data_IF_349443633979
#
_entry.id   IF_349443633979
#
_cell.length_a   1.000
_cell.length_b   1.000
_cell.length_c   1.000
_cell.angle_alpha   90.00
_cell.angle_beta   90.00
_cell.angle_gamma   90.00
#
_symmetry.space_group_name_H-M   'P 1'
#
loop_
_entity.id
_entity.type
_entity.pdbx_description
1 polymer ?
#
# COMPACT_ATOMS: atom_id res chain seq x y z
N UNK A 1 -1.56 3.85 6.32
CA UNK A 1 -1.20 2.97 5.18
C UNK A 1 0.00 2.74 6.09
N UNK A 2 -0.12 0.97 6.10
CA UNK A 2 0.56 -0.02 6.83
C UNK A 2 2.15 0.30 6.59
N UNK A 3 2.66 0.38 5.10
CA UNK A 3 3.92 0.69 4.72
C UNK A 3 4.48 1.58 5.51
N UNK A 4 4.01 3.10 5.33
CA UNK A 4 4.39 4.17 5.91
C UNK A 4 4.74 3.96 7.64
N UNK A 5 3.65 3.80 7.93
CA UNK A 5 3.82 3.50 9.84
C UNK A 5 4.91 2.84 10.09
N UNK A 6 5.46 1.62 9.01
CA UNK A 6 6.65 0.61 9.70
C UNK A 6 7.69 1.13 9.20
N UNK A 7 7.84 2.08 8.76
CA UNK A 7 9.17 2.94 7.97
C UNK A 7 9.35 4.14 8.71
N UNK A 8 9.03 5.03 9.23
CA UNK A 8 8.41 6.23 9.95
C UNK A 8 8.48 6.64 10.92
N UNK A 9 9.31 6.74 11.77
CA UNK A 9 8.71 6.98 13.14
C UNK A 9 7.79 8.01 13.53
N UNK A 10 6.91 7.69 14.62
CA UNK A 10 5.90 8.56 14.82
C UNK A 10 5.01 8.52 14.00
N UNK A 11 4.64 7.94 12.68
CA UNK A 11 3.99 8.58 11.49
C UNK A 11 2.40 8.49 11.53
N UNK A 12 2.21 9.95 11.79
CA UNK A 12 0.72 10.25 10.88
C UNK A 12 0.05 10.54 10.18
N UNK A 13 -1.03 10.33 9.46
CA UNK A 13 -1.21 10.44 8.25
C UNK A 13 -1.44 12.20 8.06
N UNK A 14 -1.34 13.16 9.01
CA UNK A 14 -1.22 14.68 8.58
C UNK A 14 -0.19 14.77 8.27
N UNK A 15 1.05 14.17 8.33
CA UNK A 15 2.27 14.61 7.95
C UNK A 15 2.44 14.38 6.21
N UNK A 16 1.69 13.31 5.72
CA UNK A 16 1.42 13.26 4.34
C UNK A 16 0.36 14.01 3.63
N UNK A 17 -0.67 14.61 4.75
CA UNK A 17 -1.20 15.72 4.36
C UNK A 17 -0.74 17.02 4.28
N UNK A 18 0.58 17.51 4.71
CA UNK A 18 0.94 18.54 4.59
C UNK A 18 2.07 18.36 3.31
N UNK A 19 2.67 17.53 3.69
CA UNK A 19 3.75 17.04 2.26
C UNK A 19 2.58 16.86 0.89
N UNK A 20 1.81 16.84 0.96
CA UNK A 20 0.82 16.85 -0.30
C UNK A 20 1.08 18.43 -0.39
N UNK A 21 -0.07 18.67 0.39
CA UNK A 21 -0.62 20.44 0.09
C UNK A 21 0.38 21.20 -0.09
N UNK A 22 1.60 21.33 0.70
CA UNK A 22 2.79 21.90 0.57
C UNK A 22 3.13 21.85 -1.09
N UNK A 23 3.09 20.56 -1.93
CA UNK A 23 3.09 20.32 -3.31
C UNK A 23 4.76 19.19 -2.80
N UNK A 24 5.17 19.04 -1.72
CA UNK A 24 6.90 18.43 -1.81
C UNK A 24 6.61 16.91 -2.17
N UNK A 25 4.84 16.65 -2.09
CA UNK A 25 4.86 14.86 -2.77
C UNK A 25 3.72 15.24 -3.39
N UNK A 26 3.81 14.75 -4.36
CA UNK A 26 2.51 14.22 -5.47
C UNK A 26 2.19 12.69 -5.60
N UNK A 27 1.02 12.79 -6.11
CA UNK A 27 0.51 11.04 -6.19
C UNK A 27 -0.35 11.62 -7.45
N UNK A 28 -0.21 10.05 -7.67
CA UNK A 28 -1.15 9.35 -8.91
C UNK A 28 -2.06 7.92 -9.42
N UNK A 29 -3.07 8.29 -9.79
CA UNK A 29 -3.20 6.90 -9.82
C UNK A 29 -2.44 6.15 -10.82
N UNK A 30 -2.28 4.88 -10.61
CA UNK A 30 -1.38 3.49 -11.71
C UNK A 30 -2.86 2.44 -11.70
N UNK A 31 -3.90 2.71 -11.82
CA UNK A 31 -5.27 1.79 -12.85
C UNK A 31 -6.06 1.90 -11.51
N UNK A 32 -7.40 1.40 -11.50
CA UNK A 32 -8.30 1.09 -11.11
C UNK A 32 -8.15 -0.35 -10.63
N UNK A 33 -9.08 -0.41 -9.30
CA UNK A 33 -9.64 -1.96 -9.22
C UNK A 33 -10.99 -2.08 -8.50
N UNK A 34 -11.45 -3.38 -8.61
CA UNK A 34 -13.19 -3.49 -8.70
C UNK A 34 -13.83 -2.68 -7.06
N UNK A 35 -14.97 -2.13 -7.68
CA UNK A 35 -15.94 -1.17 -6.57
C UNK A 35 -14.60 0.56 -6.54
N UNK A 36 -14.64 0.96 -5.64
CA UNK A 36 -14.19 2.13 -5.30
C UNK A 36 -12.76 2.15 -5.12
N UNK A 37 -11.72 1.15 -5.15
CA UNK A 37 -10.70 0.94 -4.68
C UNK A 37 -9.51 1.16 -6.05
N UNK A 38 -8.15 1.29 -5.43
CA UNK A 38 -7.29 1.35 -6.75
C UNK A 38 -5.64 1.39 -6.88
N UNK A 39 -4.76 1.39 -7.17
CA UNK A 39 -3.37 1.30 -7.31
C UNK A 39 -3.33 3.18 -7.29
N UNK A 40 -2.46 3.44 -5.93
CA UNK A 40 -2.09 5.13 -6.23
C UNK A 40 -0.15 4.78 -5.67
N UNK A 41 0.71 5.92 -6.42
CA UNK A 41 1.87 6.04 -6.66
C UNK A 41 2.36 7.61 -6.02
N UNK A 42 3.23 7.49 -4.68
CA UNK A 42 3.30 8.77 -4.57
C UNK A 42 5.28 9.39 -4.58
N UNK A 43 4.96 10.33 -5.35
CA UNK A 43 6.66 10.52 -5.52
C UNK A 43 7.00 11.96 -5.28
N UNK A 44 8.00 12.29 -4.42
CA UNK A 44 8.73 13.55 -4.30
C UNK A 44 8.79 14.32 -5.98
N UNK A 45 8.34 15.67 -5.72
CA UNK A 45 7.99 16.89 -6.64
C UNK A 45 9.57 16.50 -7.47
N UNK A 46 10.47 16.73 -7.46
CA UNK A 46 12.11 16.61 -8.12
C UNK A 46 11.58 15.33 -8.62
N UNK A 47 11.41 14.30 -8.32
CA UNK A 47 11.95 13.40 -8.86
C UNK A 47 10.52 12.40 -9.62
N UNK A 48 9.04 13.09 -9.63
CA UNK A 48 7.91 12.58 -9.93
C UNK A 48 7.96 12.41 -11.92
N UNK A 49 8.58 13.50 -12.24
CA UNK A 49 9.15 13.17 -14.08
C UNK A 49 9.41 11.89 -14.64
N UNK A 50 10.61 11.14 -13.75
CA UNK A 50 11.12 10.27 -14.11
C UNK A 50 10.30 8.96 -13.35
N UNK A 51 9.74 9.43 -12.12
CA UNK A 51 9.09 8.11 -11.79
C UNK A 51 7.65 7.79 -11.71
N UNK A 52 7.06 9.09 -12.13
CA UNK A 52 5.69 8.41 -12.41
C UNK A 52 5.34 6.81 -13.58
N UNK A 53 4.11 6.75 -12.91
CA UNK A 53 4.24 5.61 -14.11
C UNK A 53 3.39 5.83 -15.42
N UNK A 54 3.43 4.97 -16.57
CA UNK A 54 2.89 5.63 -17.75
C UNK A 54 1.27 5.63 -17.22
N UNK A 55 0.43 6.21 -18.59
CA UNK A 55 -1.02 6.30 -18.74
C UNK A 55 -1.27 4.57 -18.27
N UNK A 56 -2.26 4.43 -17.69
CA UNK A 56 -3.24 3.65 -17.92
C UNK A 56 -4.38 3.97 -19.38
N UNK A 57 -4.32 2.55 -20.10
CA UNK A 57 -5.24 2.59 -21.37
C UNK A 57 -6.76 3.01 -21.13
N UNK A 58 -7.24 4.33 -21.58
CA UNK A 58 -8.46 5.05 -21.19
C UNK A 58 -8.87 5.43 -22.54
N UNK A 59 -10.67 4.93 -22.72
CA UNK A 59 -11.49 5.43 -24.26
C UNK A 59 -11.51 6.78 -23.76
N UNK A 60 -10.89 8.13 -24.20
CA UNK A 60 -10.88 9.35 -24.09
C UNK A 60 -12.64 9.88 -24.15
N UNK A 61 -13.19 9.73 -23.91
CA UNK A 61 -14.57 10.53 -24.44
C UNK A 61 -14.85 11.90 -24.48
N UNK A 62 -15.69 12.99 -24.95
CA UNK A 62 -15.53 14.24 -25.03
C UNK A 62 -15.85 14.86 -23.84
N UNK A 63 -16.23 14.66 -22.99
CA UNK A 63 -16.11 14.73 -21.41
C UNK A 63 -14.76 14.93 -21.10
N UNK A 64 -13.78 13.43 -21.35
CA UNK A 64 -12.41 13.40 -20.79
C UNK A 64 -11.61 14.76 -21.44
N UNK A 65 -12.01 15.14 -22.81
CA UNK A 65 -11.02 15.60 -23.82
C UNK A 65 -11.48 17.09 -22.70
N UNK A 66 -12.75 17.74 -22.74
CA UNK A 66 -13.20 18.60 -22.45
C UNK A 66 -11.99 19.00 -20.53
N UNK A 67 -12.02 17.88 -20.15
CA UNK A 67 -11.74 17.99 -18.83
C UNK A 67 -9.72 18.08 -19.15
N UNK A 68 -9.56 17.65 -20.16
CA UNK A 68 -8.04 17.93 -20.15
C UNK A 68 -7.29 19.07 -20.99
N UNK A 69 -8.24 19.74 -21.21
CA UNK A 69 -8.24 20.89 -22.54
C UNK A 69 -8.25 22.03 -21.58
N UNK A 70 -8.99 22.02 -20.56
CA UNK A 70 -9.46 22.93 -19.73
C UNK A 70 -8.18 22.85 -18.68
N UNK A 71 -7.70 21.87 -18.19
CA UNK A 71 -6.42 21.51 -17.60
C UNK A 71 -4.98 22.07 -18.32
N UNK A 72 -5.51 21.80 -19.00
CA UNK A 72 -4.32 21.99 -20.24
C UNK A 72 -3.46 23.52 -20.33
N UNK A 73 -4.13 24.57 -19.68
CA UNK A 73 -4.03 26.11 -19.92
C UNK A 73 -3.11 25.95 -18.35
N UNK A 74 -3.03 24.87 -17.84
CA UNK A 74 -2.14 25.13 -16.47
C UNK A 74 -2.74 25.20 -15.44
N UNK A 75 -2.26 24.96 -14.33
CA UNK A 75 -2.60 25.33 -12.96
C UNK A 75 -3.60 24.34 -12.02
N UNK A 76 -3.96 24.68 -11.01
CA UNK A 76 -4.88 23.60 -10.30
C UNK A 76 -6.66 24.15 -9.74
N UNK A 77 -7.46 23.38 -10.22
CA UNK A 77 -8.88 23.77 -10.06
C UNK A 77 -9.84 23.56 -9.24
N UNK A 78 -10.23 24.28 -8.11
CA UNK A 78 -11.32 23.54 -7.42
C UNK A 78 -12.84 23.08 -8.77
N UNK A 79 -12.98 21.56 -8.05
CA UNK A 79 -14.56 21.40 -9.06
C UNK A 79 -15.30 22.20 -9.04
N UNK A 80 -15.47 23.08 -8.73
CA UNK A 80 -16.64 24.44 -9.31
C UNK A 80 -16.38 25.10 -10.35
N UNK A 81 -14.94 25.56 -9.91
CA UNK A 81 -14.32 25.79 -11.44
C UNK A 81 -13.81 25.12 -12.51
N UNK A 82 -13.63 23.64 -12.32
CA UNK A 82 -14.02 23.25 -13.46
C UNK A 82 -15.09 22.64 -14.50
N UNK A 83 -16.25 22.42 -13.34
CA UNK A 83 -17.50 22.12 -14.08
C UNK A 83 -18.42 23.30 -14.83
N UNK A 84 -18.02 24.54 -14.39
CA UNK A 84 -17.86 26.19 -14.66
C UNK A 84 -17.33 25.89 -16.44
N UNK A 85 -16.34 26.02 -16.27
CA UNK A 85 -15.21 26.14 -17.06
C UNK A 85 -15.45 24.65 -18.31
N UNK A 86 -15.99 23.92 -17.74
CA UNK A 86 -16.56 22.62 -18.86
C UNK A 86 -18.21 22.83 -19.20
N UNK A 87 -18.79 23.63 -18.82
CA UNK A 87 -20.33 24.27 -19.04
C UNK A 87 -21.00 22.55 -18.54
N UNK A 88 -20.62 21.59 -17.66
CA UNK A 88 -21.40 20.59 -16.68
C UNK A 88 -21.74 21.25 -15.55
N UNK A 89 -23.15 20.60 -16.02
CA UNK A 89 -24.35 20.77 -14.61
C UNK A 89 -24.48 19.68 -14.59
N UNK A 90 -24.07 18.69 -14.33
CA UNK A 90 -23.67 17.45 -13.29
C UNK A 90 -22.63 16.96 -12.60
N UNK A 91 -22.72 17.48 -11.31
CA UNK A 91 -21.97 16.76 -10.75
C UNK A 91 -21.44 15.30 -10.62
N UNK A 92 -22.76 14.75 -10.88
CA UNK A 92 -21.57 12.72 -10.58
C UNK A 92 -21.20 12.92 -11.61
N UNK A 93 -21.37 13.11 -12.58
CA UNK A 93 -21.08 12.69 -14.45
C UNK A 93 -19.51 13.23 -14.25
N UNK A 94 -19.41 14.45 -13.47
CA UNK A 94 -18.59 15.25 -13.82
C UNK A 94 -17.06 14.77 -12.88
N UNK A 95 -17.57 14.45 -11.24
CA UNK A 95 -16.74 13.38 -10.68
C UNK A 95 -16.55 12.40 -11.10
N UNK A 96 -17.25 11.10 -12.18
CA UNK A 96 -16.77 10.26 -12.40
C UNK A 96 -15.70 10.11 -13.81
N UNK A 97 -15.89 11.21 -14.43
CA UNK A 97 -14.78 11.60 -15.56
C UNK A 97 -13.51 12.36 -14.39
N UNK A 98 -13.68 12.86 -13.06
CA UNK A 98 -12.07 13.30 -13.04
C UNK A 98 -11.37 12.24 -12.32
N UNK A 99 -12.06 11.44 -11.83
CA UNK A 99 -11.63 9.81 -11.18
C UNK A 99 -10.97 8.88 -12.60
N UNK A 100 -11.88 8.68 -13.17
CA UNK A 100 -11.48 7.82 -14.34
C UNK A 100 -10.17 8.45 -14.48
N UNK A 101 -10.05 9.86 -15.29
CA UNK A 101 -8.46 10.34 -15.81
C UNK A 101 -7.61 10.36 -14.54
N UNK A 102 -8.25 10.65 -13.31
CA UNK A 102 -6.99 10.22 -12.27
C UNK A 102 -6.46 8.72 -12.30
N UNK A 103 -7.31 8.07 -12.21
CA UNK A 103 -6.90 6.57 -12.21
C UNK A 103 -6.38 5.86 -13.55
N UNK A 104 -6.53 6.54 -14.31
CA UNK A 104 -5.91 6.84 -15.46
C UNK A 104 -4.07 7.43 -15.87
N UNK A 105 -4.53 8.17 -14.86
CA UNK A 105 -2.60 8.56 -14.47
C UNK A 105 -2.82 10.23 -14.94
N UNK A 106 -3.81 10.52 -15.17
CA UNK A 106 -3.43 12.25 -15.93
C UNK A 106 -4.18 13.04 -15.22
N UNK A 107 -4.66 13.09 -13.85
CA UNK A 107 -5.17 13.84 -13.15
C UNK A 107 -4.32 13.54 -11.88
N UNK A 108 -3.90 14.85 -10.86
CA UNK A 108 -3.40 14.75 -9.58
C UNK A 108 -4.48 15.64 -8.69
N UNK A 109 -4.58 15.57 -7.43
CA UNK A 109 -4.56 16.51 -6.59
C UNK A 109 -3.81 16.92 -5.30
N UNK A 110 -3.72 18.08 -5.14
CA UNK A 110 -3.01 19.09 -4.62
C UNK A 110 -2.76 18.21 -2.90
N UNK A 111 -4.32 17.71 -2.59
CA UNK A 111 -4.07 16.99 -1.34
C UNK A 111 -4.71 14.90 -1.55
N UNK A 112 -3.93 14.12 -0.50
CA UNK A 112 -4.98 13.03 -0.65
C UNK A 112 -6.40 13.03 -0.16
N UNK A 113 -6.91 13.61 0.70
CA UNK A 113 -8.38 13.88 1.25
C UNK A 113 -9.05 13.07 0.63
N UNK A 114 -9.32 13.92 -0.88
CA UNK A 114 -10.28 12.93 -2.20
C UNK A 114 -10.43 12.31 -2.16
N UNK A 115 -8.84 11.09 -2.24
CA UNK A 115 -9.08 9.64 -2.23
C UNK A 115 -9.78 9.00 -1.06
N UNK A 116 -9.06 9.55 0.87
CA UNK A 116 -9.26 8.70 1.78
C UNK A 116 -10.67 8.84 1.81
N UNK A 117 -11.69 10.49 0.85
CA UNK A 117 -13.33 10.72 1.18
C UNK A 117 -13.88 9.67 -0.18
N UNK A 118 -13.41 9.23 -1.08
CA UNK A 118 -13.61 8.23 -1.86
C UNK A 118 -13.44 6.47 -1.34
N UNK A 119 -12.54 6.40 -0.80
CA UNK A 119 -12.26 4.83 0.01
C UNK A 119 -12.87 5.00 1.47
N UNK A 120 -13.58 6.02 1.95
CA UNK A 120 -14.54 6.51 2.98
C UNK A 120 -15.72 5.80 2.90
N UNK A 121 -16.27 6.47 2.36
CA UNK A 121 -17.37 7.12 1.40
C UNK A 121 -17.96 5.24 0.75
N UNK A 122 -17.19 4.62 -0.05
CA UNK A 122 -18.00 3.02 -0.63
C UNK A 122 -17.96 2.27 1.00
N UNK A 123 -18.92 1.36 0.55
CA UNK A 123 -18.86 0.15 1.44
C UNK A 123 -17.66 -1.22 1.53
N UNK A 124 -16.36 -0.46 0.69
CA UNK A 124 -15.53 -0.99 0.76
C UNK A 124 -14.99 -1.53 2.51
N UNK A 125 -14.16 -2.78 2.42
CA UNK A 125 -14.06 -3.12 3.70
C UNK A 125 -12.46 -2.10 4.43
N UNK A 126 -12.00 -1.08 3.97
CA UNK A 126 -11.25 -0.57 4.01
C UNK A 126 -12.21 1.16 4.55
N UNK A 127 -12.37 0.61 5.95
CA UNK A 127 -13.38 1.76 6.73
C UNK A 127 -11.96 2.58 7.65
N UNK A 128 -11.15 3.54 6.56
CA UNK A 128 -10.43 4.55 7.25
C UNK A 128 -10.76 5.11 8.44
N UNK A 129 -10.47 5.13 9.86
CA UNK A 129 -10.87 6.01 11.01
C UNK A 129 -10.86 7.12 10.72
N UNK A 130 -12.08 7.25 10.60
CA UNK A 130 -12.66 8.64 10.72
C UNK A 130 -12.11 9.62 11.73
N UNK A 131 -11.01 10.19 11.41
CA UNK A 131 -10.79 11.08 12.37
C UNK A 131 -11.91 12.25 12.75
N UNK A 132 -12.22 12.26 13.98
CA UNK A 132 -13.24 13.13 14.91
C UNK A 132 -13.05 14.56 14.48
N UNK A 133 -14.04 14.94 14.03
CA UNK A 133 -14.10 16.30 13.52
C UNK A 133 -13.66 17.53 14.58
N UNK A 134 -12.12 18.22 14.43
CA UNK A 134 -11.71 19.08 15.75
C UNK A 134 -13.06 20.05 15.75
N UNK A 135 -13.36 20.30 17.41
CA UNK A 135 -14.64 21.29 17.01
C UNK A 135 -13.68 22.38 17.18
N UNK A 136 -13.92 22.91 15.77
CA UNK A 136 -14.04 24.64 15.38
C UNK A 136 -15.04 25.37 16.55
N UNK A 137 -14.50 25.95 17.92
CA UNK A 137 -15.38 26.06 18.72
C UNK A 137 -15.98 27.71 18.09
N UNK A 138 -16.82 27.74 17.32
CA UNK A 138 -17.89 28.75 17.18
C UNK A 138 -18.98 29.22 18.44
N UNK A 139 -18.95 30.07 18.70
CA UNK A 139 -19.95 30.04 19.92
C UNK A 139 -21.46 30.62 19.92
N UNK A 140 -22.44 29.90 20.28
CA UNK A 140 -23.91 30.49 19.92
C UNK A 140 -24.84 29.82 18.50
N UNK A 141 -25.47 28.46 19.16
CA UNK A 141 -27.26 28.85 19.31
C UNK A 141 -27.35 27.20 20.26
N UNK A 142 -28.20 27.44 21.27
CA UNK A 142 -29.47 26.19 21.14
C UNK A 142 -30.41 25.98 20.09
N UNK A 143 -30.40 24.80 19.42
CA UNK A 143 -32.31 24.61 19.51
C UNK A 143 -32.26 23.07 19.03
N UNK A 144 -33.43 22.85 19.96
CA UNK A 144 -34.06 21.97 19.61
C UNK A 144 -35.02 21.10 18.75
N UNK A 145 -34.94 19.75 18.08
CA UNK A 145 -36.04 19.07 17.78
C UNK A 145 -36.22 19.90 15.92
N UNK A 146 -36.64 18.38 15.12
CA UNK A 146 -37.24 19.08 13.83
C UNK A 146 -36.47 17.81 12.50
N UNK A 147 -36.55 16.18 13.02
CA UNK A 147 -36.28 15.19 11.92
C UNK A 147 -37.68 15.55 10.86
N UNK A 148 -37.21 16.62 9.85
CA UNK A 148 -37.71 16.44 8.51
C UNK A 148 -37.21 16.91 7.49
N UNK A 149 -37.27 15.83 6.25
CA UNK A 149 -36.60 16.01 5.06
C UNK A 149 -35.71 17.47 4.80
N UNK A 150 -34.20 17.68 4.48
CA UNK A 150 -33.55 18.25 4.07
C UNK A 150 -33.44 18.04 2.74
N UNK A 151 -33.99 18.88 1.69
CA UNK A 151 -33.69 18.62 0.18
C UNK A 151 -32.17 19.27 -0.12
N UNK A 152 -31.16 18.25 -0.40
CA UNK A 152 -29.73 18.08 -0.47
C UNK A 152 -29.80 19.42 -1.33
N UNK A 153 -29.72 20.73 -0.84
CA UNK A 153 -29.23 22.05 -1.81
C UNK A 153 -27.65 22.02 -1.99
N UNK A 154 -27.09 21.93 -3.51
CA UNK A 154 -25.95 21.49 -3.86
C UNK A 154 -25.10 22.61 -3.28
N UNK A 155 -24.00 22.25 -1.90
CA UNK A 155 -22.85 22.88 -1.63
C UNK A 155 -22.00 23.32 -2.58
N UNK A 156 -21.57 24.54 -2.28
CA UNK A 156 -20.57 26.11 -3.25
C UNK A 156 -19.55 24.72 -3.26
N UNK A 157 -19.24 24.07 -2.52
CA UNK A 157 -18.08 22.88 -2.10
C UNK A 157 -18.32 21.83 -3.16
N UNK A 158 -18.41 21.19 -4.06
CA UNK A 158 -18.85 20.31 -5.05
C UNK A 158 -18.41 18.60 -3.55
N UNK A 159 -18.57 17.90 -4.56
CA UNK A 159 -18.31 16.27 -3.76
C UNK A 159 -17.13 15.92 -2.45
N UNK A 160 -17.25 15.62 -1.35
CA UNK A 160 -15.94 15.71 -1.15
C UNK A 160 -15.09 14.55 -1.01
N UNK A 161 -15.14 13.57 -2.19
CA UNK A 161 -14.56 13.19 -3.13
C UNK A 161 -13.86 13.87 -4.70
N UNK A 162 -14.13 15.27 -4.70
CA UNK A 162 -13.36 15.86 -5.32
C UNK A 162 -13.18 17.37 -4.61
N UNK A 163 -12.79 17.33 -3.78
CA UNK A 163 -12.35 18.06 -3.11
C UNK A 163 -10.75 18.68 -3.86
N UNK A 164 -10.73 19.74 -3.06
CA UNK A 164 -9.23 20.05 -3.12
C UNK A 164 -8.94 20.76 -4.71
N UNK A 165 -7.87 20.89 -4.87
CA UNK A 165 -7.21 21.54 -6.76
C UNK A 165 -7.04 20.17 -7.72
N UNK A 166 -7.63 19.95 -8.47
CA UNK A 166 -7.26 19.08 -9.62
C UNK A 166 -6.19 19.55 -10.86
N UNK A 167 -5.43 19.26 -11.13
CA UNK A 167 -4.57 19.50 -12.22
C UNK A 167 -3.83 18.19 -12.85
N UNK A 168 -3.46 18.44 -13.96
CA UNK A 168 -2.49 17.46 -14.79
C UNK A 168 -1.58 16.96 -13.76
N UNK A 169 -1.60 15.83 -14.03
CA UNK A 169 0.04 14.73 -13.83
C UNK A 169 1.11 15.89 -14.54
N UNK A 170 2.05 16.20 -13.67
CA UNK A 170 3.67 16.82 -14.06
C UNK A 170 3.88 15.42 -15.49
N UNK A 171 4.49 16.48 -16.01
CA UNK A 171 4.97 15.73 -17.51
C UNK A 171 6.32 15.02 -17.30
N UNK A 172 5.97 13.99 -17.65
CA UNK A 172 6.79 12.95 -17.73
C UNK A 172 8.40 13.13 -18.44
N UNK A 173 9.48 12.69 -17.92
CA UNK A 173 11.02 12.85 -18.88
C UNK A 173 10.77 12.16 -20.01
N UNK A 174 10.73 12.46 -21.00
CA UNK A 174 10.67 12.15 -22.66
C UNK A 174 11.99 11.02 -22.63
N UNK A 175 12.83 11.32 -22.13
CA UNK A 175 13.99 10.34 -22.46
C UNK A 175 13.85 8.75 -21.54
N UNK A 176 13.71 7.26 -22.43
CA UNK A 176 13.17 6.88 -22.00
C UNK A 176 14.88 5.92 -20.78
N UNK A 177 16.08 6.41 -21.26
CA UNK A 177 17.00 6.25 -20.47
C UNK A 177 17.26 6.81 -19.46
N UNK A 178 16.97 7.95 -19.10
CA UNK A 178 16.84 8.56 -17.97
C UNK A 178 15.71 7.68 -16.60
N UNK A 179 14.73 7.45 -17.55
CA UNK A 179 13.81 6.57 -16.91
C UNK A 179 13.69 5.19 -16.11
N UNK A 180 14.62 4.51 -16.93
CA UNK A 180 14.94 3.36 -16.44
C UNK A 180 16.58 3.48 -15.82
N UNK A 181 16.93 4.23 -15.47
CA UNK A 181 18.10 4.54 -14.98
C UNK A 181 17.28 4.89 -13.48
N UNK A 182 16.43 5.70 -13.26
CA UNK A 182 15.71 5.94 -12.08
C UNK A 182 14.99 5.11 -11.72
N UNK A 183 14.46 4.34 -12.33
CA UNK A 183 14.05 2.72 -11.78
C UNK A 183 15.05 2.05 -11.39
N UNK A 184 15.45 1.67 -12.27
CA UNK A 184 16.88 1.44 -11.86
C UNK A 184 17.35 0.95 -10.36
N UNK A 185 17.95 2.16 -10.13
CA UNK A 185 18.20 2.98 -8.64
C UNK A 185 17.27 3.29 -7.63
N UNK A 186 15.73 3.07 -7.93
CA UNK A 186 14.49 2.78 -7.10
C UNK A 186 15.05 1.77 -6.86
N UNK A 187 14.97 0.70 -7.85
CA UNK A 187 14.68 -0.70 -7.54
C UNK A 187 15.98 -1.26 -6.32
N UNK A 188 17.24 -1.31 -6.67
CA UNK A 188 18.02 -1.16 -5.94
C UNK A 188 18.18 -0.32 -4.49
N UNK A 189 17.71 0.56 -4.02
CA UNK A 189 17.29 1.29 -2.76
C UNK A 189 16.22 0.52 -1.70
N UNK A 190 15.42 0.03 -3.02
CA UNK A 190 13.70 -0.30 -2.15
C UNK A 190 14.38 -1.70 -1.72
N UNK A 191 14.98 -2.44 -2.45
CA UNK A 191 14.90 -4.39 -2.56
C UNK A 191 16.23 -4.64 -1.70
N UNK A 192 17.49 -3.53 -1.95
CA UNK A 192 18.62 -3.89 -1.91
C UNK A 192 19.43 -5.31 -2.77
N UNK A 193 18.42 -6.29 -2.99
CA UNK A 193 18.78 -7.10 -4.10
C UNK A 193 17.64 -7.26 -4.77
N UNK A 194 18.11 -7.09 -6.44
CA UNK A 194 17.15 -6.52 -7.48
C UNK A 194 17.13 -8.18 -7.96
N UNK A 195 16.02 -8.97 -8.25
CA UNK A 195 15.47 -10.00 -8.99
C UNK A 195 14.68 -9.99 -9.72
N UNK A 196 14.69 -10.70 -10.94
CA UNK A 196 13.39 -11.17 -11.69
C UNK A 196 12.21 -10.88 -11.09
N UNK A 197 11.82 -11.63 -10.38
CA UNK A 197 10.51 -11.77 -9.35
C UNK A 197 10.22 -10.26 -9.14
N UNK A 198 11.36 -9.10 -7.96
CA UNK A 198 10.89 -7.95 -7.45
C UNK A 198 10.57 -6.90 -8.30
N UNK A 199 11.16 -6.96 -9.78
CA UNK A 199 10.84 -6.17 -10.72
C UNK A 199 9.71 -6.61 -11.22
N UNK A 200 9.10 -7.71 -11.50
CA UNK A 200 7.83 -8.29 -12.02
C UNK A 200 6.99 -7.73 -10.83
N UNK A 201 6.98 -7.78 -9.57
CA UNK A 201 5.83 -7.49 -8.52
C UNK A 201 5.92 -6.02 -8.42
N UNK A 202 6.51 -5.38 -8.67
CA UNK A 202 7.54 -3.83 -9.06
C UNK A 202 5.94 -3.23 -9.93
N UNK A 203 5.95 -3.99 -10.97
CA UNK A 203 5.50 -3.65 -12.43
C UNK A 203 5.85 -2.71 -13.38
N UNK A 204 7.26 -2.92 -13.17
CA UNK A 204 7.96 -2.17 -13.48
C UNK A 204 8.03 -1.75 -15.55
N UNK A 205 7.78 -1.06 -15.93
CA UNK A 205 7.66 -0.49 -17.14
C UNK A 205 8.90 -1.12 -18.46
N UNK A 206 8.65 -2.05 -19.62
CA UNK A 206 9.71 -2.67 -19.78
C UNK A 206 10.35 -4.16 -19.13
N UNK A 207 9.71 -4.37 -17.85
CA UNK A 207 10.33 -5.63 -17.29
C UNK A 207 11.95 -5.68 -16.62
N UNK A 208 12.06 -6.71 -16.66
CA UNK A 208 13.50 -7.04 -16.44
C UNK A 208 14.78 -6.55 -17.36
N UNK A 209 13.89 -6.68 -18.49
CA UNK A 209 15.05 -6.77 -19.66
C UNK A 209 15.34 -5.36 -19.72
N UNK A 210 14.54 -4.08 -19.75
CA UNK A 210 14.64 -2.78 -19.81
C UNK A 210 15.40 -2.26 -18.66
N UNK A 211 15.34 -2.92 -17.28
CA UNK A 211 16.40 -2.96 -16.32
C UNK A 211 17.97 -3.29 -16.13
N UNK A 212 17.85 -4.23 -16.76
CA UNK A 212 18.68 -5.51 -16.96
C UNK A 212 19.88 -4.23 -17.28
N UNK A 213 19.52 -3.77 -18.66
CA UNK A 213 20.93 -3.36 -19.21
C UNK A 213 21.73 -1.97 -18.13
N UNK A 214 20.75 -1.57 -17.19
CA UNK A 214 20.56 -0.14 -16.62
C UNK A 214 21.92 -0.98 -15.51
N UNK A 215 21.38 -2.21 -14.69
CA UNK A 215 21.92 -2.66 -13.85
C UNK A 215 22.94 -2.98 -14.75
N UNK A 216 23.48 -3.72 -15.20
CA UNK A 216 24.58 -3.91 -16.51
C UNK A 216 25.66 -2.93 -16.17
N UNK A 217 25.54 -1.83 -16.40
CA UNK A 217 26.41 -0.58 -16.58
C UNK A 217 26.28 -0.02 -14.74
N UNK A 218 25.74 -0.20 -14.41
CA UNK A 218 25.83 -0.02 -12.78
C UNK A 218 26.89 -1.08 -12.13
N UNK A 219 27.00 -2.00 -12.74
CA UNK A 219 28.04 -3.53 -12.33
C UNK A 219 29.40 -2.48 -12.53
N UNK A 220 29.24 -2.16 -13.79
CA UNK A 220 30.72 -2.32 -14.53
C UNK A 220 30.93 -0.84 -14.22
N UNK A 221 30.34 0.36 -13.30
CA UNK A 221 30.72 1.40 -12.75
C UNK A 221 31.31 1.31 -11.03
N UNK A 222 30.76 -0.11 -10.57
CA UNK A 222 30.75 -0.32 -9.33
C UNK A 222 29.60 -0.29 -8.78
N UNK A 223 28.80 0.69 -8.92
CA UNK A 223 27.81 0.66 -8.15
C UNK A 223 26.86 -0.60 -6.98
N UNK A 224 26.76 -1.43 -8.13
CA UNK A 224 26.29 -2.31 -7.85
C UNK A 224 26.99 -4.41 -7.93
N UNK A 225 26.47 -4.94 -7.69
CA UNK A 225 27.10 -6.18 -7.79
C UNK A 225 26.45 -7.00 -8.15
N UNK A 226 26.59 -8.11 -9.71
CA UNK A 226 25.96 -8.99 -10.03
C UNK A 226 26.43 -10.30 -9.36
N UNK A 227 25.66 -11.57 -8.84
CA UNK A 227 25.85 -12.60 -7.92
C UNK A 227 24.86 -13.46 -7.77
N UNK A 228 25.00 -14.14 -7.15
CA UNK A 228 24.03 -15.32 -6.58
C UNK A 228 23.85 -15.23 -5.22
N UNK A 229 22.64 -14.24 -4.62
CA UNK A 229 22.74 -13.71 -3.14
C UNK A 229 21.59 -14.96 -2.82
N UNK A 230 20.23 -14.62 -3.87
CA UNK A 230 19.48 -16.13 -3.21
C UNK A 230 19.54 -17.16 -3.90
N UNK A 231 19.63 -17.85 -3.13
CA UNK A 231 19.41 -19.49 -3.39
C UNK A 231 18.18 -19.86 -4.12
N UNK A 232 17.97 -20.48 -4.96
CA UNK A 232 17.17 -21.00 -5.64
C UNK A 232 16.79 -20.27 -7.08
N UNK A 233 17.00 -18.96 -6.82
CA UNK A 233 16.77 -18.27 -7.68
C UNK A 233 18.25 -18.38 -9.03
N UNK A 234 18.04 -18.12 -10.35
CA UNK A 234 18.60 -17.74 -11.03
C UNK A 234 19.57 -16.92 -10.97
N UNK A 235 20.90 -16.43 -12.07
CA UNK A 235 22.17 -15.82 -11.44
C UNK A 235 21.79 -14.41 -12.12
N UNK A 236 21.10 -13.86 -12.52
CA UNK A 236 20.85 -12.28 -13.24
C UNK A 236 19.96 -12.03 -11.41
N UNK A 237 20.55 -11.81 -10.60
CA UNK A 237 20.72 -10.67 -9.51
C UNK A 237 21.48 -9.53 -9.33
N UNK A 238 21.14 -8.64 -9.13
CA UNK A 238 22.26 -7.35 -8.94
C UNK A 238 21.51 -6.72 -7.36
N UNK A 239 22.97 -6.71 -6.53
CA UNK A 239 22.71 -6.44 -4.96
C UNK A 239 23.71 -5.08 -5.20
N UNK A 240 22.81 -3.77 -4.48
CA UNK A 240 23.75 -2.78 -3.97
C UNK A 240 24.63 -2.64 -3.15
N UNK A 241 26.23 -2.36 -3.26
CA UNK A 241 27.03 -2.80 -2.39
C UNK A 241 26.69 -3.02 -0.72
N UNK A 242 25.87 -2.26 -0.08
CA UNK A 242 25.74 -1.89 0.90
C UNK A 242 25.38 -3.05 1.85
N UNK A 243 23.96 -3.23 0.61
CA UNK A 243 22.98 -4.92 1.04
C UNK A 243 24.03 -6.10 1.07
N UNK A 244 24.79 -5.85 -0.34
CA UNK A 244 25.92 -7.10 -0.03
C UNK A 244 26.05 -7.10 0.94
N UNK A 245 27.11 -6.62 1.23
CA UNK A 245 28.04 -6.31 2.85
C UNK A 245 27.07 -6.57 3.95
N UNK A 246 25.98 -6.52 4.14
CA UNK A 246 25.22 -5.95 5.21
C UNK A 246 24.40 -7.46 5.64
N UNK A 247 24.21 -8.33 4.20
CA UNK A 247 23.75 -9.96 4.24
C UNK A 247 25.29 -11.29 4.31
N UNK A 248 26.67 -10.52 4.07
CA UNK A 248 27.63 -11.25 4.37
C UNK A 248 28.06 -11.26 6.29
N UNK A 249 27.64 -10.00 6.48
CA UNK A 249 27.84 -9.49 7.86
C UNK A 249 26.80 -10.72 8.84
N UNK A 250 25.34 -10.62 8.13
CA UNK A 250 24.49 -11.52 8.87
C UNK A 250 24.27 -12.67 8.75
N UNK A 251 25.33 -13.24 7.18
CA UNK A 251 25.68 -14.99 7.28
C UNK A 251 26.60 -15.41 8.30
N UNK A 252 27.78 -14.31 8.70
CA UNK A 252 28.70 -14.12 9.85
C UNK A 252 28.52 -14.25 11.18
N UNK A 253 27.13 -13.55 11.63
CA UNK A 253 26.90 -13.42 12.80
C UNK A 253 25.97 -14.89 13.23
N UNK A 254 25.44 -15.15 12.31
CA UNK A 254 24.62 -16.26 12.36
C UNK A 254 25.58 -17.07 12.35
N UNK A 255 26.66 -17.73 12.26
CA UNK A 255 27.42 -18.88 12.35
C UNK A 255 27.47 -18.58 13.77
N UNK A 256 28.04 -17.91 14.70
CA UNK A 256 28.80 -17.73 16.17
C UNK A 256 27.52 -17.25 17.31
N UNK A 257 26.36 -17.12 17.41
CA UNK A 257 25.61 -16.69 18.31
C UNK A 257 24.32 -17.63 18.14
N UNK A 258 23.67 -17.55 19.46
CA UNK A 258 21.84 -17.74 19.40
C UNK A 258 21.06 -16.46 19.42
N UNK A 259 20.74 -16.22 18.08
CA UNK A 259 19.67 -14.91 18.10
C UNK A 259 18.49 -14.69 18.57
N UNK A 260 18.78 -14.01 19.52
CA UNK A 260 16.70 -13.66 19.84
C UNK A 260 16.46 -13.47 18.35
N UNK A 261 15.21 -14.91 18.94
CA UNK A 261 13.91 -14.26 17.26
C UNK A 261 13.13 -13.02 17.61
N UNK A 262 13.59 -12.77 16.22
CA UNK A 262 13.26 -11.33 16.00
C UNK A 262 11.77 -11.52 14.68
N UNK A 263 10.74 -11.09 15.50
CA UNK A 263 9.59 -11.21 14.11
C UNK A 263 8.67 -9.74 14.05
N UNK A 264 8.78 -9.92 12.38
CA UNK A 264 8.28 -8.71 11.93
C UNK A 264 6.88 -8.49 11.37
N UNK A 265 5.69 -7.61 11.70
CA UNK A 265 4.79 -7.61 10.82
C UNK A 265 4.71 -6.86 9.38
N UNK A 266 4.63 -6.91 8.43
CA UNK A 266 4.50 -6.42 7.37
C UNK A 266 3.33 -6.42 6.67
N UNK A 267 3.01 -5.52 5.67
CA UNK A 267 1.87 -5.77 4.78
C UNK A 267 2.27 -6.90 3.71
N UNK A 268 1.26 -7.64 3.26
CA UNK A 268 1.93 -8.40 2.40
C UNK A 268 1.80 -8.36 0.89
N UNK A 269 1.66 -6.97 0.55
CA UNK A 269 1.87 -6.19 -0.66
C UNK A 269 3.15 -5.38 -0.52
N UNK A 270 3.59 -5.35 1.47
CA UNK A 270 5.04 -4.75 1.48
C UNK A 270 6.07 -4.65 0.78
N UNK A 271 7.11 -3.64 -0.23
CA UNK A 271 8.42 -4.40 -0.83
C UNK A 271 9.38 -5.23 -0.04
N UNK A 272 8.97 -5.17 1.08
CA UNK A 272 10.13 -6.14 1.73
C UNK A 272 9.43 -7.45 2.16
N UNK A 273 8.44 -7.28 1.92
CA UNK A 273 7.68 -9.00 1.48
C UNK A 273 8.22 -9.85 1.17
N UNK A 274 9.39 -10.68 1.00
CA UNK A 274 9.99 -11.29 -0.55
C UNK A 274 9.16 -12.64 -0.88
N UNK A 275 7.70 -12.87 -0.56
CA UNK A 275 6.95 -13.92 -0.63
C UNK A 275 5.85 -13.96 -1.85
N UNK A 276 5.37 -14.73 -2.22
CA UNK A 276 4.78 -13.94 -3.25
C UNK A 276 5.46 -13.24 -4.53
N UNK A 277 6.38 -12.91 -4.54
CA UNK A 277 7.18 -11.88 -5.30
C UNK A 277 8.33 -12.25 -6.01
N UNK A 278 9.68 -12.17 -4.89
CA UNK A 278 11.13 -12.52 -5.53
C UNK A 278 11.03 -14.11 -4.97
N UNK A 279 10.45 -14.46 -4.13
CA UNK A 279 10.15 -15.59 -3.56
C UNK A 279 8.80 -16.73 -3.60
N UNK A 280 8.91 -17.75 -3.86
CA UNK A 280 7.48 -18.43 -4.34
C UNK A 280 6.37 -17.91 -2.66
N UNK A 281 5.49 -18.39 -2.48
CA UNK A 281 4.83 -18.89 -0.98
C UNK A 281 5.53 -20.34 -0.81
N UNK A 282 5.60 -20.01 0.85
CA UNK A 282 6.31 -21.68 1.45
C UNK A 282 5.42 -22.47 1.21
N UNK A 283 5.66 -23.70 1.27
CA UNK A 283 4.53 -24.91 1.44
C UNK A 283 4.19 -25.06 3.00
N UNK A 284 2.58 -25.05 2.83
CA UNK A 284 2.23 -25.50 4.20
C UNK A 284 1.97 -27.07 4.36
N UNK A 285 2.29 -27.09 5.58
CA UNK A 285 2.61 -29.00 6.51
C UNK A 285 0.69 -29.26 6.54
N UNK A 286 -0.41 -28.48 6.14
CA UNK A 286 -1.37 -28.54 6.11
C UNK A 286 -1.86 -28.48 4.55
N UNK A 287 -1.50 -28.10 3.36
CA UNK A 287 -1.73 -28.13 2.22
C UNK A 287 -1.80 -29.55 1.17
N UNK A 288 -1.52 -30.65 1.68
CA UNK A 288 -2.00 -32.07 1.44
C UNK A 288 -3.79 -32.72 1.43
N UNK A 289 -4.42 -32.13 2.09
CA UNK A 289 -5.42 -32.80 1.71
C UNK A 289 -6.69 -31.57 1.80
N UNK A 290 -6.60 -30.02 1.21
CA UNK A 290 -7.77 -29.22 1.31
C UNK A 290 -7.47 -27.79 0.20
N UNK A 291 -9.03 -27.66 -0.76
CA UNK A 291 -9.20 -26.34 -0.90
C UNK A 291 -9.46 -25.43 0.02
N UNK A 292 -8.63 -24.85 0.37
CA UNK A 292 -8.66 -23.78 1.46
C UNK A 292 -7.81 -22.47 0.66
N UNK A 293 -8.38 -21.74 1.86
CA UNK A 293 -7.79 -20.03 1.46
C UNK A 293 -6.07 -20.67 1.09
N UNK A 294 -5.87 -19.36 0.26
CA UNK A 294 -4.66 -19.55 0.13
C UNK A 294 -3.61 -17.96 -0.10
N UNK A 295 -2.33 -17.90 0.51
CA UNK A 295 -2.16 -16.53 0.75
C UNK A 295 -1.74 -15.77 -0.55
N UNK A 296 -1.44 -14.48 -0.41
CA UNK A 296 -1.52 -13.76 -1.80
C UNK A 296 -1.56 -12.04 -1.53
N UNK A 297 -0.56 -11.40 -2.03
CA UNK A 297 -0.32 -9.97 -1.82
C UNK A 297 -1.45 -9.11 -2.27
N UNK A 298 -2.03 -8.98 -1.22
CA UNK A 298 -3.87 -8.35 -1.11
C UNK A 298 -3.18 -7.60 -0.37
N UNK A 299 -4.04 -6.22 -0.71
CA UNK A 299 -4.55 -4.77 -0.08
C UNK A 299 -4.98 -5.62 1.44
N UNK A 300 -4.56 -4.76 2.91
CA UNK A 300 -5.01 -4.96 3.71
C UNK A 300 -4.59 -6.65 4.59
N UNK A 301 -4.17 -7.25 3.64
CA UNK A 301 -3.55 -8.34 4.44
C UNK A 301 -2.30 -7.99 4.59
N UNK A 302 -1.79 -8.95 6.01
CA UNK A 302 -0.29 -9.17 6.42
C UNK A 302 0.14 -10.21 6.52
N UNK A 303 1.62 -10.51 6.87
CA UNK A 303 2.44 -11.20 7.29
C UNK A 303 3.40 -11.28 8.08
N UNK A 304 3.91 -12.05 8.42
CA UNK A 304 4.67 -12.24 9.85
C UNK A 304 5.62 -12.87 9.74
N UNK A 305 6.61 -12.30 9.66
CA UNK A 305 8.09 -13.34 9.16
C UNK A 305 9.19 -12.99 10.74
N UNK A 306 9.35 -14.46 10.99
CA UNK A 306 10.34 -14.57 12.11
C UNK A 306 11.59 -15.36 11.42
N UNK A 307 12.80 -14.51 11.99
CA UNK A 307 13.62 -14.77 11.67
C UNK A 307 14.28 -15.02 10.14
N UNK A 308 13.12 -14.09 9.11
CA UNK A 308 13.68 -14.36 7.55
C UNK A 308 12.74 -15.69 7.03
N UNK A 309 11.56 -16.74 8.32
CA UNK A 309 10.67 -17.49 7.74
C UNK A 309 9.80 -16.78 7.60
N UNK A 310 8.93 -16.96 6.79
CA UNK A 310 7.35 -16.47 6.91
C UNK A 310 6.62 -17.78 8.14
N UNK A 311 6.24 -17.36 9.44
CA UNK A 311 5.28 -17.67 10.45
C UNK A 311 3.75 -17.84 9.71
N UNK A 312 3.49 -16.04 9.77
CA UNK A 312 1.80 -16.43 9.67
C UNK A 312 1.65 -15.46 8.05
N UNK A 313 0.29 -15.67 7.54
CA UNK A 313 -0.51 -14.90 6.78
C UNK A 313 -1.39 -14.66 7.37
N UNK A 314 -2.11 -13.29 7.54
CA UNK A 314 -3.59 -12.66 8.50
C UNK A 314 -4.11 -12.28 6.67
N UNK A 315 -5.57 -12.51 6.91
CA UNK A 315 -5.94 -12.35 5.40
C UNK A 315 -6.46 -10.86 6.02
N UNK A 316 -7.13 -10.31 4.69
CA UNK A 316 -7.89 -8.73 4.71
C UNK A 316 -9.09 -9.39 6.03
N UNK A 317 -9.03 -8.19 6.34
CA UNK A 317 -9.58 -7.98 8.05
C UNK A 317 -9.68 -8.78 9.18
N UNK A 318 -8.72 -9.73 8.76
CA UNK A 318 -8.21 -10.82 10.16
C UNK A 318 -8.87 -12.04 10.97
N UNK A 319 -9.69 -12.05 9.87
CA UNK A 319 -10.95 -13.28 10.01
C UNK A 319 -10.15 -14.86 10.40
N UNK A 320 -9.43 -15.03 9.22
CA UNK A 320 -8.79 -15.94 8.43
C UNK A 320 -6.93 -15.44 8.87
N UNK A 321 -6.73 -16.60 9.69
CA UNK A 321 -5.40 -17.07 9.35
C UNK A 321 -4.34 -18.48 9.21
N UNK A 322 -3.34 -18.38 8.17
CA UNK A 322 -2.35 -19.63 7.49
C UNK A 322 -1.04 -19.28 8.28
N UNK A 323 -0.78 -20.63 9.12
CA UNK A 323 0.26 -20.84 9.49
C UNK A 323 1.08 -21.82 8.88
N UNK A 324 2.66 -21.01 8.82
CA UNK A 324 3.20 -21.94 7.61
C UNK A 324 4.40 -22.67 8.59
N UNK A 325 4.70 -22.13 10.26
CA UNK A 325 5.70 -22.60 10.76
C UNK A 325 4.73 -23.54 12.01
N UNK A 326 4.77 -24.73 12.32
CA UNK A 326 4.38 -25.41 13.43
C UNK A 326 5.32 -24.61 14.84
N UNK A 327 6.79 -24.65 14.49
CA UNK A 327 7.37 -24.57 15.66
C UNK A 327 7.28 -23.80 17.05
N UNK A 328 7.14 -23.81 18.03
CA UNK A 328 6.54 -22.44 18.90
C UNK A 328 7.68 -21.49 19.13
N UNK A 329 8.97 -22.22 19.18
CA UNK A 329 10.12 -20.99 19.18
C UNK A 329 9.69 -19.73 17.99
N UNK A 330 9.32 -20.17 16.98
CA UNK A 330 8.38 -19.18 16.23
C UNK A 330 7.65 -18.41 15.98
N UNK A 331 6.94 -18.92 16.42
CA UNK A 331 4.82 -18.79 16.48
C UNK A 331 4.64 -18.17 17.61
N UNK A 332 5.26 -18.69 19.12
CA UNK A 332 5.04 -17.69 19.86
C UNK A 332 5.46 -15.97 19.58
N UNK A 333 6.85 -15.48 18.99
CA UNK A 333 7.67 -14.40 18.77
C UNK A 333 6.62 -13.73 17.57
N UNK A 334 5.93 -14.72 16.64
CA UNK A 334 5.15 -13.89 15.48
C UNK A 334 3.61 -14.04 15.84
N UNK A 335 3.40 -14.81 16.76
CA UNK A 335 1.80 -14.33 17.57
C UNK A 335 2.11 -12.78 18.72
N UNK A 336 3.50 -12.80 19.00
CA UNK A 336 3.06 -11.57 20.10
C UNK A 336 3.64 -10.22 19.32
N UNK A 337 4.40 -10.16 18.01
CA UNK A 337 4.50 -9.20 16.90
C UNK A 337 3.65 -8.87 16.68
N UNK A 338 2.36 -9.90 15.84
CA UNK A 338 1.29 -9.31 15.32
C UNK A 338 0.29 -8.91 16.78
N UNK A 339 0.07 -9.21 17.99
CA UNK A 339 -0.69 -8.12 19.40
C UNK A 339 0.11 -6.94 19.35
N UNK A 340 1.37 -6.78 19.39
CA UNK A 340 2.17 -5.44 19.18
C UNK A 340 1.31 -4.38 18.16
N UNK A 341 1.30 -4.77 16.99
CA UNK A 341 0.86 -4.27 15.80
C UNK A 341 -0.33 -3.61 15.78
N UNK A 342 -1.38 -4.82 16.48
CA UNK A 342 -2.81 -4.27 17.08
C UNK A 342 -2.69 -3.58 17.84
N UNK A 343 -1.80 -3.68 18.91
CA UNK A 343 -1.86 -2.18 20.13
C UNK A 343 -1.41 -0.84 19.76
N UNK A 344 -0.49 -1.06 19.09
CA UNK A 344 0.27 0.33 18.28
C UNK A 344 -0.79 0.65 17.61
N UNK A 345 -1.86 0.09 17.22
CA UNK A 345 -2.94 0.57 16.25
C UNK A 345 -3.04 0.47 15.07
N UNK A 346 -1.91 -0.40 14.61
CA UNK A 346 -0.87 -0.23 12.91
C UNK A 346 -2.26 -1.38 12.58
N UNK A 347 -2.77 -2.18 12.82
CA UNK A 347 -3.72 -3.08 12.45
C UNK A 347 -5.15 -2.76 13.05
N UNK A 348 -5.55 -2.08 14.18
CA UNK A 348 -6.65 -1.76 14.56
C UNK A 348 -7.40 -2.94 15.48
N UNK A 349 -8.65 -3.38 15.51
CA UNK A 349 -8.90 -4.49 15.90
C UNK A 349 -9.09 -5.77 15.42
N UNK A 350 -8.55 -6.79 16.11
CA UNK A 350 -8.40 -8.14 15.67
C UNK A 350 -9.12 -9.23 15.88
N UNK A 351 -10.16 -10.02 15.09
CA UNK A 351 -11.19 -11.10 15.58
C UNK A 351 -10.69 -12.28 14.52
N UNK A 352 -10.18 -13.15 14.63
CA UNK A 352 -9.84 -14.44 14.13
C UNK A 352 -10.83 -15.95 14.41
N UNK A 353 -11.12 -16.04 13.76
CA UNK A 353 -12.30 -16.82 13.60
C UNK A 353 -11.95 -18.45 13.36
N UNK A 354 -11.09 -18.33 11.78
CA UNK A 354 -10.05 -19.76 11.30
C UNK A 354 -8.92 -19.52 11.35
N UNK A 355 -8.04 -20.93 11.01
CA UNK A 355 -6.66 -20.84 11.14
C UNK A 355 -6.42 -22.18 10.04
N UNK A 356 -5.78 -21.86 9.02
CA UNK A 356 -5.50 -23.10 8.31
C UNK A 356 -6.25 -24.29 7.86
N UNK A 357 -7.61 -23.22 7.70
CA UNK A 357 -8.82 -24.29 7.08
C UNK A 357 -9.64 -24.75 8.05
N UNK A 358 -9.48 -24.94 9.40
CA UNK A 358 -10.12 -25.25 10.64
C UNK A 358 -10.58 -24.04 11.46
N UNK A 359 -11.63 -24.39 12.47
CA UNK A 359 -12.27 -23.81 13.19
C UNK A 359 -10.81 -23.05 14.22
N UNK A 360 -10.90 -21.41 14.73
CA UNK A 360 -9.53 -21.76 15.81
C UNK A 360 -9.44 -22.03 17.31
N UNK A 361 -10.92 -22.37 17.46
CA UNK A 361 -10.86 -23.04 19.19
C UNK A 361 -10.36 -24.49 18.99
N UNK A 362 -9.49 -24.42 20.05
CA UNK A 362 -8.86 -26.16 19.90
C UNK A 362 -7.81 -25.88 18.74
N UNK A 363 -7.16 -25.12 18.15
CA UNK A 363 -6.12 -25.41 17.52
C UNK A 363 -4.73 -25.19 17.93
N UNK A 364 -3.46 -25.77 17.57
CA UNK A 364 -2.08 -24.78 17.78
C UNK A 364 -1.89 -23.63 18.10
N UNK A 365 -2.90 -22.61 17.02
CA UNK A 365 -2.39 -21.75 17.22
C UNK A 365 -3.43 -20.67 18.28
N UNK A 366 -4.17 -21.32 18.98
CA UNK A 366 -5.47 -20.93 19.59
C UNK A 366 -4.70 -20.55 21.09
N UNK A 367 -3.77 -21.63 21.59
CA UNK A 367 -2.62 -21.64 22.68
C UNK A 367 -2.18 -20.20 22.62
N UNK A 368 -1.44 -19.87 21.60
CA UNK A 368 -0.16 -18.94 21.22
C UNK A 368 -1.19 -17.41 21.50
N UNK A 369 -2.44 -17.63 20.73
CA UNK A 369 -2.96 -16.39 20.34
C UNK A 369 -3.83 -15.88 22.19
N UNK A 370 -4.18 -16.78 22.67
CA UNK A 370 -4.76 -16.21 23.87
C UNK A 370 -3.67 -16.27 25.15
N UNK A 371 -2.25 -16.68 24.97
CA UNK A 371 -1.25 -16.72 26.00
C UNK A 371 -0.99 -14.93 25.99
N UNK A 372 -0.75 -14.48 24.30
CA UNK A 372 -0.68 -13.09 23.92
C UNK A 372 -1.88 -12.30 24.24
N UNK A 373 -2.93 -12.62 25.06
CA UNK A 373 -4.01 -11.78 25.66
C UNK A 373 -4.81 -11.83 24.58
N UNK A 374 -5.37 -12.64 23.38
CA UNK A 374 -6.85 -12.73 22.91
C UNK A 374 -7.58 -13.68 23.81
N UNK A 375 -8.89 -12.67 24.05
CA UNK A 375 -10.18 -13.37 24.24
C UNK A 375 -11.11 -14.02 23.82
N UNK A 376 -10.89 -15.19 24.00
CA UNK A 376 -12.34 -16.52 23.56
C UNK A 376 -13.89 -15.23 23.38
N UNK A 377 -14.75 -15.50 22.64
CA UNK A 377 -15.73 -15.13 21.93
C UNK A 377 -16.41 -16.16 21.38
N UNK A 378 -17.77 -16.57 21.09
CA UNK A 378 -18.11 -17.21 20.21
C UNK A 378 -18.44 -17.71 19.14
N UNK A 379 -17.63 -16.30 18.28
CA UNK A 379 -17.08 -16.55 17.04
C UNK A 379 -15.66 -16.44 16.57
N UNK A 380 -15.15 -17.10 17.45
CA UNK A 380 -13.44 -17.09 17.74
C UNK A 380 -12.93 -16.02 18.64
N UNK A 381 -11.45 -16.09 18.61
CA UNK A 381 -10.53 -15.07 19.00
C UNK A 381 -10.80 -13.50 18.62
N UNK A 382 -10.44 -12.91 19.67
CA UNK A 382 -10.77 -11.07 19.55
C UNK A 382 -9.81 -10.41 20.22
N UNK A 383 -9.06 -9.67 19.49
CA UNK A 383 -8.00 -8.75 20.59
C UNK A 383 -8.17 -6.78 20.14
N UNK A 384 -8.15 -6.32 21.36
CA UNK A 384 -8.45 -4.86 20.85
C UNK A 384 -7.30 -4.06 20.94
N UNK A 385 -7.33 -2.86 20.44
CA UNK A 385 -6.68 -1.92 20.69
C UNK A 385 -6.99 -1.09 21.73
N UNK A 386 -6.11 -1.21 22.86
CA UNK A 386 -6.26 -0.20 23.84
C UNK A 386 -6.50 0.82 23.63
#
# INVERSE_FOLDING_TARGET
SFVLSGRLVDYHPSMLDELTAAGEVTWAGAGALPGTDGWVSLHAADTAPLTLPDFAELDLGESHRAVLDVLGGGGGYFFRQLSDAVGSTDDQLLAAVVWDLTWAGHLTNDTISPLRAMLGAGRGSHRSRRQAPRHRVAPGRRNLRGSAGRSSMPSRTGPPTVGGRWSLTPAREADPTRRAHAAAESLLERHGVVTRGAVASERTPGGFAAVYKVLSAFEESGRCRRGYFVAGLGAAQFGATGAVDRLRSLSSEARGAEPETSALVLAATDPANPFGAALPWPDRVADAANAGHRPGRKAGAVVVVADGALALYVERGGRTLLTFSPDPARLQPAVDALVLAVRDGALGRLTVERADGAHILGSPLSTALEAAGFHVTPRGLRLRSS
#
